data_IF_304986880459
#
_entry.id   IF_304986880459
#
_cell.length_a   1.000
_cell.length_b   1.000
_cell.length_c   1.000
_cell.angle_alpha   90.00
_cell.angle_beta   90.00
_cell.angle_gamma   90.00
#
_symmetry.space_group_name_H-M   'P 1'
#
loop_
_entity.id
_entity.type
_entity.pdbx_description
1 polymer ?
#
# COMPACT_ATOMS: atom_id res chain seq x y z
N UNK A 1 -65.69 -22.18 -47.98
CA UNK A 1 -67.31 -21.80 -47.70
C UNK A 1 -68.35 -21.91 -48.85
N UNK A 2 -69.39 -22.82 -48.29
CA UNK A 2 -70.49 -23.24 -50.05
C UNK A 2 -70.94 -21.69 -50.46
N UNK A 3 -71.12 -21.57 -51.94
CA UNK A 3 -71.54 -20.68 -52.44
C UNK A 3 -72.75 -20.34 -52.44
N UNK A 4 -72.91 -19.88 -50.80
CA UNK A 4 -74.89 -19.78 -50.76
C UNK A 4 -74.97 -18.39 -52.05
N UNK A 5 -76.40 -18.59 -51.84
CA UNK A 5 -77.34 -17.32 -52.28
C UNK A 5 -77.54 -16.29 -51.24
N UNK A 6 -76.97 -14.85 -50.85
CA UNK A 6 -77.51 -14.42 -50.07
C UNK A 6 -79.07 -13.24 -51.24
N UNK A 7 -79.63 -12.76 -50.22
CA UNK A 7 -80.85 -11.55 -50.89
C UNK A 7 -81.33 -11.31 -49.06
N UNK A 8 -81.62 -9.54 -49.41
CA UNK A 8 -82.19 -9.36 -48.33
C UNK A 8 -83.86 -9.58 -48.23
N UNK A 9 -84.52 -9.55 -47.02
CA UNK A 9 -85.99 -9.56 -47.15
C UNK A 9 -86.73 -10.26 -47.80
N UNK A 10 -85.95 -11.59 -48.21
CA UNK A 10 -86.98 -12.35 -49.10
C UNK A 10 -88.02 -13.02 -48.46
N UNK A 11 -89.12 -13.13 -48.33
CA UNK A 11 -90.54 -13.91 -47.87
C UNK A 11 -91.81 -14.09 -48.11
N UNK A 12 -92.27 -15.44 -48.32
CA UNK A 12 -93.42 -15.52 -49.17
C UNK A 12 -94.23 -16.62 -48.10
N UNK A 13 -95.35 -16.24 -47.73
CA UNK A 13 -96.59 -17.72 -47.84
C UNK A 13 -96.99 -18.58 -48.53
N UNK A 14 -97.24 -19.37 -47.61
CA UNK A 14 -97.38 -20.62 -48.00
C UNK A 14 -98.55 -21.64 -47.22
N UNK A 15 -99.49 -22.00 -48.20
CA UNK A 15 -100.56 -23.08 -47.14
C UNK A 15 -99.73 -24.91 -47.80
N UNK A 16 -99.19 -25.12 -48.45
CA UNK A 16 -98.42 -26.44 -48.89
C UNK A 16 -98.38 -27.23 -47.87
N UNK A 17 -99.06 -28.28 -47.77
CA UNK A 17 -99.56 -29.46 -47.16
C UNK A 17 -98.21 -30.53 -47.28
N UNK A 18 -97.86 -31.49 -46.48
CA UNK A 18 -96.93 -32.57 -47.02
C UNK A 18 -95.57 -32.40 -46.67
N UNK A 19 -94.97 -33.73 -47.12
CA UNK A 19 -93.43 -33.81 -47.21
C UNK A 19 -92.60 -33.19 -48.50
N UNK A 20 -93.31 -33.09 -48.92
CA UNK A 20 -93.40 -32.14 -50.68
C UNK A 20 -92.42 -31.25 -50.74
N UNK A 21 -92.59 -30.62 -52.45
CA UNK A 21 -91.61 -29.33 -52.39
C UNK A 21 -92.88 -28.14 -51.64
N UNK A 22 -92.49 -27.19 -51.34
CA UNK A 22 -93.41 -25.67 -50.58
C UNK A 22 -93.58 -24.86 -52.04
N UNK A 23 -95.03 -24.62 -52.65
CA UNK A 23 -95.36 -23.67 -53.20
C UNK A 23 -95.38 -22.01 -52.48
N UNK A 24 -95.01 -21.54 -53.60
CA UNK A 24 -95.03 -19.92 -52.50
C UNK A 24 -95.80 -18.58 -53.22
N UNK A 25 -96.61 -18.64 -52.14
CA UNK A 25 -98.15 -18.13 -52.58
C UNK A 25 -98.43 -16.50 -52.31
N UNK A 26 -97.10 -16.03 -52.57
CA UNK A 26 -96.78 -14.14 -52.74
C UNK A 26 -96.34 -14.06 -51.49
N UNK A 27 -95.34 -12.77 -52.07
CA UNK A 27 -94.86 -12.00 -50.78
C UNK A 27 -95.87 -11.89 -49.89
N UNK A 28 -94.79 -11.90 -48.48
CA UNK A 28 -95.22 -11.78 -47.16
C UNK A 28 -94.93 -9.73 -47.24
N UNK A 29 -95.74 -8.88 -46.11
CA UNK A 29 -95.83 -7.87 -46.03
C UNK A 29 -94.65 -7.15 -45.57
N UNK A 30 -93.75 -6.17 -46.51
CA UNK A 30 -92.40 -5.87 -46.19
C UNK A 30 -91.54 -6.72 -46.53
N UNK A 31 -91.81 -8.05 -47.43
CA UNK A 31 -90.65 -8.77 -47.89
C UNK A 31 -90.64 -8.59 -49.28
N UNK A 32 -90.12 -9.33 -50.29
CA UNK A 32 -89.92 -9.34 -51.99
C UNK A 32 -89.70 -11.34 -52.31
N UNK A 33 -90.32 -11.59 -53.10
CA UNK A 33 -90.65 -12.75 -53.79
C UNK A 33 -89.43 -14.03 -53.77
N UNK A 34 -89.52 -14.49 -53.72
CA UNK A 34 -88.51 -15.73 -53.74
C UNK A 34 -88.17 -15.57 -55.39
N UNK A 35 -89.16 -15.93 -56.00
CA UNK A 35 -89.04 -16.68 -57.87
C UNK A 35 -88.09 -14.86 -58.54
N UNK A 36 -88.92 -13.87 -57.89
CA UNK A 36 -88.21 -12.82 -58.52
C UNK A 36 -86.96 -12.16 -58.29
N UNK A 37 -86.30 -13.01 -57.27
CA UNK A 37 -85.25 -12.53 -56.33
C UNK A 37 -83.79 -13.18 -56.53
N UNK A 38 -84.53 -14.91 -56.14
CA UNK A 38 -83.39 -15.75 -56.53
C UNK A 38 -83.56 -16.85 -57.74
N UNK A 39 -82.01 -16.86 -58.08
CA UNK A 39 -82.49 -17.77 -59.54
C UNK A 39 -82.60 -19.35 -59.48
N UNK A 40 -83.56 -19.98 -60.04
CA UNK A 40 -83.98 -21.27 -59.47
C UNK A 40 -82.69 -21.90 -59.60
N UNK A 41 -82.61 -23.10 -59.30
CA UNK A 41 -81.36 -24.14 -58.57
C UNK A 41 -80.18 -23.22 -57.98
N UNK A 42 -80.60 -22.24 -57.58
CA UNK A 42 -79.50 -21.78 -56.63
C UNK A 42 -79.64 -22.38 -55.15
N UNK A 43 -78.55 -22.43 -54.50
CA UNK A 43 -78.45 -22.82 -53.20
C UNK A 43 -78.67 -21.80 -52.26
N UNK A 44 -79.92 -22.07 -50.93
CA UNK A 44 -80.17 -21.03 -50.30
C UNK A 44 -80.87 -21.21 -48.59
N UNK A 45 -80.42 -20.80 -47.88
CA UNK A 45 -80.54 -21.24 -46.12
C UNK A 45 -82.47 -20.81 -46.46
N UNK A 46 -83.08 -21.58 -45.93
CA UNK A 46 -84.56 -21.06 -45.21
C UNK A 46 -84.83 -20.96 -44.23
N UNK A 47 -85.71 -20.61 -43.27
CA UNK A 47 -86.51 -21.13 -42.48
C UNK A 47 -88.20 -20.98 -42.82
N UNK A 48 -88.90 -21.91 -42.41
CA UNK A 48 -90.03 -22.23 -43.11
C UNK A 48 -90.53 -21.81 -41.02
N UNK A 49 -91.55 -21.08 -40.60
CA UNK A 49 -92.16 -20.76 -39.68
C UNK A 49 -93.91 -20.98 -39.56
N UNK A 50 -94.66 -22.01 -39.01
CA UNK A 50 -96.18 -21.89 -39.14
C UNK A 50 -96.23 -20.64 -38.24
N UNK A 51 -97.27 -19.99 -38.73
CA UNK A 51 -98.38 -19.34 -38.08
C UNK A 51 -99.58 -19.64 -37.72
N UNK A 52 -100.18 -20.35 -38.07
CA UNK A 52 -101.66 -20.77 -37.69
C UNK A 52 -101.54 -22.34 -37.33
N UNK A 53 -100.35 -22.81 -37.31
CA UNK A 53 -99.76 -23.80 -36.80
C UNK A 53 -97.76 -23.86 -35.84
N UNK A 54 -98.15 -23.14 -34.75
CA UNK A 54 -96.91 -22.35 -34.23
C UNK A 54 -96.25 -23.27 -34.06
N UNK A 55 -96.46 -25.02 -33.77
CA UNK A 55 -95.34 -26.20 -33.43
C UNK A 55 -94.68 -26.11 -34.48
N UNK A 56 -94.68 -26.49 -36.03
CA UNK A 56 -94.45 -26.65 -37.45
C UNK A 56 -93.45 -25.46 -37.83
N UNK A 57 -92.30 -26.05 -37.39
CA UNK A 57 -90.95 -25.33 -38.06
C UNK A 57 -89.67 -25.50 -38.75
N UNK A 58 -89.03 -25.26 -39.61
CA UNK A 58 -88.06 -26.13 -40.22
C UNK A 58 -86.92 -25.06 -40.87
N UNK A 59 -85.39 -25.24 -40.48
CA UNK A 59 -84.47 -24.32 -40.90
C UNK A 59 -83.92 -25.25 -41.82
N UNK A 60 -83.65 -25.18 -43.41
CA UNK A 60 -82.84 -25.64 -43.78
C UNK A 60 -81.96 -25.16 -45.19
N UNK A 61 -81.54 -25.88 -45.96
CA UNK A 61 -80.89 -25.34 -47.57
C UNK A 61 -81.87 -25.62 -48.61
N UNK A 62 -82.20 -24.95 -49.32
CA UNK A 62 -83.06 -25.49 -50.20
C UNK A 62 -82.86 -24.64 -51.47
N UNK A 63 -83.61 -25.06 -52.80
CA UNK A 63 -83.44 -24.36 -54.22
C UNK A 63 -84.86 -24.33 -54.68
N UNK A 64 -84.78 -23.03 -55.17
CA UNK A 64 -86.45 -22.81 -56.10
C UNK A 64 -86.29 -24.25 -57.30
N UNK A 65 -87.39 -24.64 -57.83
CA UNK A 65 -87.17 -25.47 -58.74
C UNK A 65 -87.83 -24.51 -59.58
N UNK A 66 -87.69 -24.94 -60.99
CA UNK A 66 -87.93 -24.07 -62.42
C UNK A 66 -89.46 -24.16 -62.35
N UNK A 67 -90.16 -24.18 -61.50
CA UNK A 67 -91.65 -23.71 -61.32
C UNK A 67 -92.06 -22.83 -60.22
N UNK A 68 -90.89 -22.10 -59.74
CA UNK A 68 -90.61 -21.16 -58.42
C UNK A 68 -91.20 -21.97 -56.71
N UNK A 69 -91.14 -23.63 -57.01
CA UNK A 69 -91.70 -24.09 -55.76
C UNK A 69 -90.19 -23.95 -54.87
N UNK A 70 -90.04 -24.27 -53.69
CA UNK A 70 -89.04 -24.37 -52.65
C UNK A 70 -88.74 -25.47 -52.27
N UNK A 71 -87.98 -26.21 -53.11
CA UNK A 71 -87.69 -27.66 -52.91
C UNK A 71 -86.55 -27.69 -51.79
N UNK A 72 -86.82 -28.54 -51.00
CA UNK A 72 -86.05 -28.76 -49.39
C UNK A 72 -85.28 -29.99 -49.68
N UNK A 73 -84.01 -29.40 -49.37
CA UNK A 73 -82.93 -29.98 -49.61
C UNK A 73 -82.48 -30.69 -48.40
N UNK A 74 -81.54 -30.21 -47.62
CA UNK A 74 -80.80 -30.17 -46.21
C UNK A 74 -81.65 -29.96 -45.14
N UNK A 75 -82.19 -30.68 -44.59
CA UNK A 75 -82.72 -30.10 -42.96
C UNK A 75 -81.56 -29.76 -41.53
N UNK A 76 -81.36 -28.70 -41.36
CA UNK A 76 -80.68 -28.08 -40.40
C UNK A 76 -80.96 -28.39 -38.87
N UNK A 77 -82.00 -27.88 -39.26
CA UNK A 77 -82.96 -27.69 -37.73
C UNK A 77 -84.30 -27.95 -37.95
N UNK A 78 -85.10 -28.61 -37.39
CA UNK A 78 -86.95 -28.18 -37.26
C UNK A 78 -87.24 -29.30 -35.95
N UNK A 79 -89.05 -28.67 -35.90
CA UNK A 79 -89.85 -29.71 -34.75
C UNK A 79 -89.50 -31.08 -35.24
N UNK A 80 -89.58 -31.74 -36.13
CA UNK A 80 -89.69 -33.08 -36.57
C UNK A 80 -88.57 -33.81 -35.83
N UNK A 81 -87.55 -33.03 -35.12
CA UNK A 81 -86.40 -33.51 -34.33
C UNK A 81 -85.56 -33.48 -35.86
N UNK A 82 -85.08 -32.60 -36.37
CA UNK A 82 -84.00 -32.44 -37.45
C UNK A 82 -84.90 -33.06 -38.67
N UNK A 83 -85.69 -33.79 -39.00
CA UNK A 83 -86.12 -34.39 -40.00
C UNK A 83 -86.97 -33.54 -41.06
N UNK A 84 -87.59 -33.84 -41.99
CA UNK A 84 -88.34 -32.77 -42.77
C UNK A 84 -89.39 -32.83 -42.67
N UNK A 85 -90.22 -31.40 -41.97
CA UNK A 85 -91.37 -31.50 -41.38
C UNK A 85 -92.42 -31.86 -42.61
N UNK A 86 -93.14 -32.69 -42.08
CA UNK A 86 -94.54 -33.14 -42.65
C UNK A 86 -95.46 -32.01 -42.38
N UNK A 87 -96.06 -31.04 -42.85
CA UNK A 87 -96.66 -29.67 -43.12
C UNK A 87 -98.20 -29.86 -42.85
N UNK A 88 -98.70 -29.11 -41.61
CA UNK A 88 -100.13 -29.96 -42.11
C UNK A 88 -101.37 -28.79 -42.39
N UNK A 89 -102.43 -28.94 -42.78
CA UNK A 89 -103.11 -27.43 -43.47
C UNK A 89 -103.01 -26.31 -42.24
N UNK A 90 -102.62 -24.89 -43.18
CA UNK A 90 -102.73 -23.85 -42.64
C UNK A 90 -101.16 -22.88 -42.75
N UNK A 91 -101.54 -22.17 -42.70
CA UNK A 91 -100.55 -20.58 -43.21
C UNK A 91 -99.14 -20.64 -42.51
N UNK A 92 -98.04 -20.98 -43.40
CA UNK A 92 -96.48 -20.10 -42.96
C UNK A 92 -96.31 -19.60 -43.60
N UNK A 93 -95.01 -19.11 -42.96
CA UNK A 93 -94.08 -18.27 -43.79
C UNK A 93 -92.74 -18.69 -43.97
N UNK A 94 -92.28 -18.69 -45.44
CA UNK A 94 -90.68 -19.28 -45.93
C UNK A 94 -90.21 -17.44 -46.23
N UNK A 95 -88.95 -17.77 -45.55
CA UNK A 95 -88.12 -16.63 -45.54
C UNK A 95 -86.80 -16.98 -45.74
N UNK A 96 -85.89 -16.19 -46.68
CA UNK A 96 -84.62 -16.73 -47.32
C UNK A 96 -83.34 -16.12 -45.69
N UNK A 97 -82.72 -17.04 -44.93
CA UNK A 97 -82.06 -16.63 -43.82
C UNK A 97 -81.16 -17.42 -43.18
N UNK A 98 -79.77 -16.90 -43.36
CA UNK A 98 -78.83 -17.59 -42.57
C UNK A 98 -79.34 -18.49 -41.71
N UNK A 99 -78.53 -20.36 -41.51
CA UNK A 99 -78.89 -20.74 -40.60
C UNK A 99 -77.63 -20.64 -39.49
N UNK A 100 -78.04 -21.05 -38.48
CA UNK A 100 -77.45 -20.65 -37.28
C UNK A 100 -75.77 -21.83 -37.48
N UNK A 101 -75.89 -22.53 -38.16
CA UNK A 101 -74.82 -23.94 -38.69
C UNK A 101 -73.89 -22.90 -39.81
N UNK A 102 -74.08 -22.43 -40.31
CA UNK A 102 -73.15 -21.05 -40.95
C UNK A 102 -72.27 -20.48 -40.45
N UNK A 103 -72.91 -19.52 -39.24
CA UNK A 103 -71.86 -19.00 -38.31
C UNK A 103 -71.51 -20.05 -37.54
N UNK A 104 -71.27 -20.58 -37.12
CA UNK A 104 -70.17 -21.71 -36.11
C UNK A 104 -69.50 -22.10 -37.32
N UNK A 105 -69.38 -22.04 -38.45
CA UNK A 105 -68.29 -22.45 -39.82
C UNK A 105 -67.25 -21.21 -40.31
N UNK A 106 -67.87 -19.90 -39.67
CA UNK A 106 -66.83 -18.48 -40.35
C UNK A 106 -65.69 -18.59 -39.28
N UNK A 107 -64.51 -18.55 -40.32
CA UNK A 107 -63.21 -17.85 -39.31
C UNK A 107 -62.29 -17.66 -39.88
N UNK A 108 -61.16 -16.99 -39.64
CA UNK A 108 -60.17 -16.32 -40.25
C UNK A 108 -58.73 -17.00 -39.65
N UNK A 109 -57.88 -17.52 -40.49
CA UNK A 109 -56.24 -18.00 -39.92
C UNK A 109 -55.83 -16.46 -40.33
N UNK A 110 -54.50 -16.92 -39.35
CA UNK A 110 -53.68 -15.34 -39.84
C UNK A 110 -52.85 -15.27 -41.29
N UNK A 111 -53.33 -16.62 -42.34
CA UNK A 111 -52.74 -15.98 -43.38
C UNK A 111 -53.88 -15.29 -44.46
N UNK A 112 -54.61 -15.06 -43.48
CA UNK A 112 -55.81 -15.04 -44.20
C UNK A 112 -55.37 -13.19 -44.12
N UNK A 113 -54.66 -12.66 -43.70
CA UNK A 113 -53.42 -11.43 -43.18
C UNK A 113 -52.21 -11.05 -44.60
N UNK A 114 -52.54 -10.68 -46.30
CA UNK A 114 -51.12 -10.91 -46.50
C UNK A 114 -50.29 -9.76 -45.85
N UNK A 115 -48.84 -10.27 -46.09
CA UNK A 115 -47.80 -9.82 -45.60
C UNK A 115 -47.44 -9.65 -43.70
N UNK A 116 -48.75 -10.05 -43.19
CA UNK A 116 -48.50 -10.34 -41.68
C UNK A 116 -47.63 -11.26 -41.26
N UNK A 117 -47.94 -12.53 -41.77
CA UNK A 117 -46.45 -13.56 -41.64
C UNK A 117 -45.12 -13.37 -42.08
N UNK A 118 -44.86 -12.44 -42.77
CA UNK A 118 -43.66 -11.68 -43.20
C UNK A 118 -43.17 -10.47 -42.03
N UNK A 119 -44.25 -9.69 -41.81
CA UNK A 119 -43.67 -8.91 -40.83
C UNK A 119 -43.78 -9.35 -39.45
N UNK A 120 -44.19 -10.37 -39.11
CA UNK A 120 -43.62 -11.43 -37.93
C UNK A 120 -42.39 -11.96 -37.81
N UNK A 121 -42.19 -12.83 -38.95
CA UNK A 121 -40.54 -13.54 -39.25
C UNK A 121 -39.42 -12.32 -39.14
N UNK A 122 -39.68 -10.91 -39.50
CA UNK A 122 -38.71 -10.05 -39.51
C UNK A 122 -38.68 -9.38 -38.33
N UNK A 123 -39.60 -10.21 -37.28
CA UNK A 123 -39.48 -9.50 -35.60
C UNK A 123 -38.54 -10.34 -34.77
N UNK A 124 -37.30 -10.02 -34.48
CA UNK A 124 -36.33 -10.64 -33.48
C UNK A 124 -37.05 -11.99 -32.61
N UNK A 125 -37.05 -13.11 -32.15
CA UNK A 125 -37.69 -14.11 -31.49
C UNK A 125 -37.41 -13.40 -29.85
N UNK A 126 -38.75 -12.86 -29.43
CA UNK A 126 -38.22 -12.79 -27.76
C UNK A 126 -37.98 -14.33 -26.97
N UNK A 127 -36.91 -13.76 -26.46
CA UNK A 127 -36.50 -14.82 -25.54
C UNK A 127 -35.00 -15.05 -25.43
N UNK A 128 -33.65 -14.22 -26.28
CA UNK A 128 -32.70 -14.90 -26.68
C UNK A 128 -31.87 -14.13 -26.10
N UNK A 129 -32.00 -13.44 -25.11
CA UNK A 129 -31.44 -12.51 -24.16
C UNK A 129 -30.34 -13.16 -23.67
N UNK A 130 -30.62 -14.65 -23.08
CA UNK A 130 -30.03 -15.67 -21.79
C UNK A 130 -29.28 -16.40 -22.59
N UNK A 131 -28.40 -16.71 -23.24
CA UNK A 131 -27.92 -17.39 -23.61
C UNK A 131 -26.64 -17.30 -24.49
N UNK A 132 -26.23 -15.68 -24.88
CA UNK A 132 -24.54 -15.41 -25.35
C UNK A 132 -24.35 -15.22 -23.86
N UNK A 133 -23.23 -15.13 -23.26
CA UNK A 133 -22.26 -14.48 -22.52
C UNK A 133 -21.34 -14.08 -23.09
N UNK A 134 -22.04 -12.72 -23.44
CA UNK A 134 -21.21 -12.02 -24.70
C UNK A 134 -19.73 -11.33 -23.55
N UNK A 135 -18.33 -11.55 -24.13
CA UNK A 135 -17.16 -11.20 -23.77
C UNK A 135 -16.74 -9.99 -24.10
N UNK A 136 -16.40 -9.38 -23.47
CA UNK A 136 -15.90 -7.78 -24.62
C UNK A 136 -14.54 -7.80 -24.30
N UNK A 137 -13.60 -7.76 -24.85
CA UNK A 137 -12.28 -7.68 -24.59
C UNK A 137 -12.36 -5.78 -24.10
N UNK A 138 -11.54 -5.80 -23.07
CA UNK A 138 -11.19 -4.53 -22.92
C UNK A 138 -11.09 -3.31 -23.88
N UNK A 139 -10.12 -3.63 -24.64
CA UNK A 139 -10.12 -3.09 -26.67
C UNK A 139 -11.83 -2.64 -26.91
N UNK A 140 -12.78 -3.08 -26.75
CA UNK A 140 -13.95 -3.05 -27.28
C UNK A 140 -14.81 -1.88 -26.52
N UNK A 141 -14.11 -1.27 -25.58
CA UNK A 141 -14.62 -0.20 -25.06
C UNK A 141 -13.33 1.04 -25.30
N UNK A 142 -13.87 1.69 -26.21
CA UNK A 142 -12.98 2.79 -26.58
C UNK A 142 -12.74 3.99 -26.01
N UNK A 143 -11.19 3.74 -25.77
CA UNK A 143 -10.48 4.74 -24.45
C UNK A 143 -10.34 3.95 -23.12
N UNK A 144 -10.78 3.03 -22.93
CA UNK A 144 -11.34 2.41 -21.51
C UNK A 144 -9.70 1.49 -21.13
N UNK A 145 -8.97 0.79 -21.88
CA UNK A 145 -7.55 0.57 -22.26
C UNK A 145 -6.63 1.52 -21.70
N UNK A 146 -6.83 3.11 -22.53
CA UNK A 146 -6.09 4.12 -21.82
C UNK A 146 -6.52 5.03 -20.35
N UNK A 147 -7.32 4.49 -19.82
CA UNK A 147 -7.90 4.80 -18.59
C UNK A 147 -7.09 3.96 -17.42
N UNK A 148 -7.34 2.75 -18.09
CA UNK A 148 -7.01 1.72 -17.39
C UNK A 148 -4.95 1.69 -16.90
N UNK A 149 -4.50 2.13 -18.22
CA UNK A 149 -3.11 2.12 -17.99
C UNK A 149 -2.61 3.07 -17.26
N UNK A 150 -3.35 4.56 -16.70
CA UNK A 150 -2.94 5.20 -15.81
C UNK A 150 -3.82 5.43 -14.12
N UNK A 151 -4.35 3.53 -13.71
CA UNK A 151 -4.70 2.75 -12.71
C UNK A 151 -3.76 2.45 -12.74
N UNK A 152 -3.22 1.14 -11.78
CA UNK A 152 -2.41 0.07 -11.95
C UNK A 152 -2.75 -0.94 -12.07
N UNK A 153 -2.43 -0.85 -13.34
CA UNK A 153 -3.07 -1.95 -14.04
C UNK A 153 -1.38 -3.35 -14.36
N UNK A 154 -2.01 -4.20 -14.22
CA UNK A 154 -1.35 -5.60 -14.39
C UNK A 154 -1.23 -6.00 -15.99
N UNK A 155 0.36 -5.51 -16.46
CA UNK A 155 0.67 -6.10 -18.47
C UNK A 155 0.18 -7.60 -18.15
N UNK A 156 0.76 -7.86 -18.86
CA UNK A 156 0.22 -8.81 -19.79
C UNK A 156 0.89 -10.50 -18.75
N UNK A 157 2.30 -10.20 -18.23
CA UNK A 157 2.34 -11.10 -17.12
C UNK A 157 1.58 -10.71 -15.57
N UNK A 158 0.75 -9.88 -15.53
CA UNK A 158 0.53 -9.52 -13.75
C UNK A 158 1.52 -8.26 -12.88
N UNK A 159 1.81 -7.78 -13.69
CA UNK A 159 2.23 -6.67 -12.79
C UNK A 159 1.70 -5.28 -13.32
N UNK A 160 1.28 -4.53 -12.00
CA UNK A 160 0.97 -3.67 -11.65
C UNK A 160 2.23 -2.81 -11.74
N UNK A 161 2.29 -2.01 -13.63
CA UNK A 161 3.26 -1.16 -13.58
C UNK A 161 2.77 0.31 -14.66
N UNK A 162 2.43 1.40 -14.01
CA UNK A 162 2.51 2.91 -14.62
C UNK A 162 3.78 3.46 -15.04
N UNK A 163 4.73 3.03 -15.75
CA UNK A 163 5.90 3.56 -15.66
C UNK A 163 7.29 2.99 -14.65
N UNK A 164 8.25 3.91 -14.98
CA UNK A 164 8.90 3.54 -13.96
C UNK A 164 8.66 4.07 -12.61
N UNK A 165 7.33 4.62 -12.44
CA UNK A 165 6.87 4.95 -11.10
C UNK A 165 6.57 4.70 -10.27
N UNK A 166 5.77 3.19 -9.88
CA UNK A 166 5.82 2.46 -8.64
C UNK A 166 5.49 1.31 -9.84
N UNK A 167 6.25 -0.05 -9.30
CA UNK A 167 5.90 -1.67 -10.03
C UNK A 167 6.25 -2.28 -8.94
N UNK A 168 5.37 -3.54 -9.29
CA UNK A 168 5.42 -4.74 -8.09
C UNK A 168 5.87 -5.81 -9.13
N UNK A 169 6.88 -6.74 -8.86
CA UNK A 169 7.12 -7.38 -9.87
C UNK A 169 6.11 -9.31 -9.83
N UNK A 170 6.42 -10.01 -10.63
CA UNK A 170 6.08 -11.38 -10.01
C UNK A 170 6.17 -12.05 -8.85
N UNK A 171 7.76 -11.76 -8.45
CA UNK A 171 8.32 -12.14 -7.31
C UNK A 171 7.74 -11.58 -6.10
N UNK A 172 7.02 -10.68 -6.13
CA UNK A 172 6.55 -9.81 -4.87
C UNK A 172 7.22 -8.51 -4.63
N UNK A 173 8.42 -8.29 -5.43
CA UNK A 173 9.05 -6.97 -4.69
C UNK A 173 8.69 -5.73 -5.52
N UNK A 174 8.89 -4.60 -4.89
CA UNK A 174 8.14 -3.57 -4.61
C UNK A 174 9.22 -2.05 -5.54
N UNK A 175 9.26 -1.65 -6.57
CA UNK A 175 10.49 -1.01 -6.78
C UNK A 175 9.55 0.66 -7.55
N UNK A 176 10.04 1.30 -6.74
CA UNK A 176 9.48 2.96 -7.05
C UNK A 176 10.84 4.10 -7.59
N UNK A 177 10.56 4.04 -8.68
CA UNK A 177 11.54 4.60 -9.63
C UNK A 177 12.70 3.45 -10.37
N UNK A 178 12.09 2.63 -10.29
CA UNK A 178 12.91 0.96 -10.42
C UNK A 178 11.79 0.10 -11.01
N UNK A 179 12.45 -0.63 -12.25
CA UNK A 179 11.12 -1.77 -12.81
C UNK A 179 12.07 -3.34 -12.80
N UNK A 180 13.12 -3.08 -11.79
CA UNK A 180 14.41 -3.97 -11.37
C UNK A 180 15.07 -3.73 -9.99
N UNK A 181 13.99 -3.91 -8.98
CA UNK A 181 14.12 -3.66 -7.74
C UNK A 181 15.02 -4.93 -7.23
N UNK A 182 16.44 -4.70 -6.63
CA UNK A 182 17.33 -5.36 -5.82
C UNK A 182 16.43 -6.14 -4.90
N UNK A 183 15.52 -5.65 -3.85
CA UNK A 183 15.16 -5.76 -2.38
C UNK A 183 13.27 -5.91 -2.78
N UNK A 184 12.51 -6.58 -1.58
CA UNK A 184 11.59 -6.32 -1.22
C UNK A 184 10.56 -5.20 -1.41
N UNK A 185 11.46 -4.11 -1.28
CA UNK A 185 11.23 -2.58 -1.45
C UNK A 185 12.58 -1.93 -1.67
N UNK A 186 12.76 -1.04 -2.69
CA UNK A 186 13.55 -0.82 -3.65
C UNK A 186 12.91 1.20 -3.90
N UNK A 187 13.51 2.06 -3.28
CA UNK A 187 13.33 3.62 -4.05
C UNK A 187 14.18 3.97 -4.28
N UNK A 188 13.99 3.99 -5.86
CA UNK A 188 15.40 4.21 -6.55
C UNK A 188 15.33 5.21 -7.36
N UNK A 189 16.41 6.44 -8.02
CA UNK A 189 16.81 7.79 -8.00
C UNK A 189 17.93 8.07 -8.30
N UNK A 190 18.17 9.19 -8.85
CA UNK A 190 19.06 10.24 -8.57
C UNK A 190 19.20 10.64 -6.64
N UNK A 191 18.10 11.18 -6.48
CA UNK A 191 17.90 11.77 -4.75
C UNK A 191 16.59 11.02 -4.18
N UNK A 192 16.65 9.80 -4.01
CA UNK A 192 15.84 8.65 -3.59
C UNK A 192 15.39 9.19 -1.82
N UNK A 193 14.32 9.87 -1.70
CA UNK A 193 13.86 10.39 -0.34
C UNK A 193 12.62 9.10 0.30
N UNK A 194 12.83 8.11 1.38
CA UNK A 194 11.23 8.10 1.92
C UNK A 194 11.31 9.29 2.99
N UNK A 195 9.73 9.56 2.70
CA UNK A 195 9.35 10.89 3.54
C UNK A 195 8.45 10.22 4.22
N UNK A 196 8.10 10.24 5.71
CA UNK A 196 7.62 10.20 6.89
C UNK A 196 6.72 11.59 7.32
N UNK A 197 5.75 11.71 6.87
CA UNK A 197 5.06 13.24 7.40
C UNK A 197 3.59 12.82 8.72
N UNK A 198 4.11 13.33 9.86
CA UNK A 198 2.62 12.75 10.63
C UNK A 198 1.70 14.67 10.65
N UNK A 199 0.84 14.03 10.89
CA UNK A 199 -0.23 15.48 10.83
C UNK A 199 -0.44 15.38 12.67
N UNK A 200 0.49 14.65 13.40
CA UNK A 200 0.08 15.18 14.78
C UNK A 200 1.81 15.01 15.21
N UNK A 201 1.99 16.34 16.17
CA UNK A 201 3.26 16.80 16.54
C UNK A 201 3.80 15.77 17.59
N UNK A 202 2.99 15.50 18.36
CA UNK A 202 3.36 14.76 20.04
C UNK A 202 3.20 13.16 19.84
N UNK A 203 3.38 12.40 18.64
CA UNK A 203 3.20 11.19 18.40
C UNK A 203 4.16 11.04 17.35
N UNK A 204 5.05 9.75 17.91
CA UNK A 204 6.12 9.51 16.94
C UNK A 204 5.77 8.34 15.98
N UNK A 205 6.47 9.44 14.64
CA UNK A 205 6.34 8.83 13.08
C UNK A 205 8.09 8.11 12.85
N UNK A 206 7.66 7.09 12.08
CA UNK A 206 9.09 6.49 11.56
C UNK A 206 8.94 5.04 11.09
N UNK A 207 10.04 4.70 10.89
CA UNK A 207 10.16 2.91 10.58
C UNK A 207 9.97 2.13 11.83
N UNK A 208 9.83 1.10 12.27
CA UNK A 208 9.60 -0.06 12.86
C UNK A 208 10.10 -1.51 12.30
N UNK A 209 10.83 -1.85 13.79
CA UNK A 209 11.19 -3.40 13.10
C UNK A 209 10.56 -4.49 13.76
N UNK A 210 10.31 -5.13 13.52
CA UNK A 210 9.50 -6.39 14.48
C UNK A 210 9.60 -7.51 13.99
N UNK A 211 9.56 -8.68 14.81
CA UNK A 211 9.65 -10.06 14.95
C UNK A 211 8.33 -10.52 15.76
N UNK A 212 7.69 -11.40 15.44
CA UNK A 212 6.95 -12.52 15.99
C UNK A 212 5.83 -11.28 16.46
N UNK A 213 5.40 -10.09 15.73
CA UNK A 213 4.76 -9.33 15.82
C UNK A 213 4.79 -8.36 17.04
N UNK A 214 5.94 -8.31 17.77
CA UNK A 214 6.78 -7.53 18.74
C UNK A 214 7.36 -6.54 18.16
N UNK A 215 7.48 -5.05 18.27
CA UNK A 215 8.51 -4.15 18.11
C UNK A 215 10.13 -4.82 18.98
N UNK A 216 11.19 -4.14 17.63
CA UNK A 216 12.56 -5.17 18.67
C UNK A 216 13.48 -4.18 18.10
N UNK A 217 13.06 -2.98 17.68
CA UNK A 217 14.16 -1.73 17.74
C UNK A 217 12.71 -0.41 16.68
N UNK A 218 13.49 0.68 16.31
CA UNK A 218 12.98 2.31 15.73
C UNK A 218 13.99 2.71 15.15
N UNK A 219 13.51 3.32 13.96
CA UNK A 219 13.91 4.53 13.55
C UNK A 219 12.80 5.42 13.70
N UNK A 220 12.80 6.48 14.57
CA UNK A 220 11.46 7.26 14.66
C UNK A 220 12.18 9.12 15.13
N UNK A 221 10.86 10.08 14.72
CA UNK A 221 10.87 11.13 15.24
C UNK A 221 9.75 11.60 16.19
N UNK A 222 9.82 12.50 16.68
CA UNK A 222 8.93 12.97 17.27
C UNK A 222 8.98 14.87 17.40
N UNK A 223 8.20 15.09 15.85
CA UNK A 223 8.10 16.52 15.91
C UNK A 223 7.92 17.45 16.48
N UNK A 224 7.04 17.53 17.95
CA UNK A 224 7.15 18.53 18.33
C UNK A 224 8.08 19.10 19.19
N UNK A 225 9.05 18.04 19.57
CA UNK A 225 10.23 18.47 19.90
C UNK A 225 11.60 18.34 18.98
N UNK A 226 11.33 18.07 17.53
CA UNK A 226 12.52 17.80 16.65
C UNK A 226 13.34 16.58 16.76
N UNK A 227 13.07 15.40 17.69
CA UNK A 227 14.03 14.28 17.92
C UNK A 227 14.14 13.34 17.36
N UNK A 228 15.47 12.87 16.70
CA UNK A 228 15.32 12.20 16.50
C UNK A 228 15.76 10.70 17.24
N UNK A 229 15.35 9.35 17.00
CA UNK A 229 15.47 8.56 18.16
C UNK A 229 16.15 7.35 17.64
N UNK A 230 16.88 6.74 17.75
CA UNK A 230 17.38 5.10 17.43
C UNK A 230 16.95 3.91 18.62
N UNK A 231 15.93 2.96 18.11
CA UNK A 231 15.56 2.15 19.69
C UNK A 231 16.22 0.82 19.01
N UNK A 232 16.85 0.25 19.89
CA UNK A 232 17.10 -1.13 19.98
C UNK A 232 17.12 -2.24 21.49
N UNK A 233 16.05 -3.12 21.10
CA UNK A 233 15.83 -3.83 22.29
C UNK A 233 14.79 -2.88 22.80
N UNK A 234 13.38 -3.81 23.17
CA UNK A 234 11.98 -3.63 23.83
C UNK A 234 11.40 -4.55 24.33
N UNK A 235 10.92 -4.46 25.43
CA UNK A 235 9.98 -5.68 26.03
C UNK A 235 10.86 -6.93 26.37
N UNK A 236 12.44 -6.24 27.71
CA UNK A 236 13.09 -7.31 27.99
C UNK A 236 14.28 -7.97 27.47
N UNK A 237 14.54 -8.15 26.38
CA UNK A 237 15.24 -8.41 25.42
C UNK A 237 16.28 -7.10 24.98
N UNK A 238 17.79 -7.52 25.53
CA UNK A 238 18.90 -6.59 25.85
C UNK A 238 19.49 -6.52 23.82
N UNK A 239 19.31 -5.33 23.60
CA UNK A 239 19.58 -4.78 22.48
C UNK A 239 21.10 -3.74 22.01
N UNK A 240 21.97 -3.84 21.19
CA UNK A 240 22.76 -2.63 21.31
C UNK A 240 22.73 -1.80 20.01
N UNK A 241 22.78 -0.80 20.10
CA UNK A 241 23.22 0.03 18.73
C UNK A 241 24.94 -0.33 18.09
N UNK A 242 25.31 -0.79 17.58
CA UNK A 242 26.60 -0.63 16.75
C UNK A 242 26.35 0.55 15.69
N UNK A 243 27.32 0.88 15.88
CA UNK A 243 28.04 1.75 14.74
C UNK A 243 29.05 0.85 13.94
N UNK A 244 28.96 0.66 12.57
CA UNK A 244 29.67 0.02 11.68
C UNK A 244 30.49 0.96 10.23
N UNK A 245 31.33 0.56 9.97
CA UNK A 245 31.89 1.00 9.29
C UNK A 245 32.82 0.09 8.74
N UNK A 246 32.94 0.05 7.22
CA UNK A 246 33.79 -0.63 6.43
C UNK A 246 33.56 -2.30 6.61
N UNK A 247 32.71 -2.79 7.39
CA UNK A 247 31.90 -4.05 7.51
C UNK A 247 32.43 -4.50 9.20
N UNK A 248 32.71 -3.66 9.75
CA UNK A 248 33.68 -3.67 10.93
C UNK A 248 32.64 -2.83 12.16
N UNK A 249 32.11 -3.14 13.69
CA UNK A 249 31.35 -2.16 14.54
C UNK A 249 32.81 -1.62 14.83
N UNK A 250 32.62 -0.21 15.46
CA UNK A 250 33.47 0.90 15.57
C UNK A 250 33.21 1.20 17.04
N UNK A 251 32.31 1.50 17.37
CA UNK A 251 31.44 1.98 18.67
C UNK A 251 29.74 0.99 18.89
N UNK A 252 29.52 0.75 20.32
CA UNK A 252 28.09 -0.05 20.88
C UNK A 252 27.93 1.17 22.01
N UNK A 253 26.33 1.01 21.87
CA UNK A 253 25.67 1.20 23.12
C UNK A 253 24.91 -0.06 23.79
N UNK A 254 25.48 -0.43 24.93
CA UNK A 254 24.42 -1.80 25.10
C UNK A 254 23.11 -1.39 26.24
N UNK A 255 23.21 -2.56 26.23
CA UNK A 255 21.12 -2.54 27.32
C UNK A 255 21.30 -1.96 28.59
N UNK A 256 22.85 -1.84 28.83
CA UNK A 256 22.84 -0.98 30.50
C UNK A 256 23.15 0.24 29.92
N UNK A 257 23.49 0.76 29.13
CA UNK A 257 23.79 2.07 28.42
C UNK A 257 25.13 2.67 28.49
N UNK A 258 26.00 1.28 28.54
CA UNK A 258 27.66 1.51 28.26
C UNK A 258 27.67 2.07 26.97
N UNK A 259 28.41 3.02 26.40
CA UNK A 259 29.23 3.33 25.56
C UNK A 259 30.69 2.95 25.67
N UNK A 260 30.80 2.39 24.73
CA UNK A 260 32.56 1.29 24.58
C UNK A 260 32.56 1.34 23.29
N UNK A 261 33.95 1.43 22.74
CA UNK A 261 34.73 1.08 21.51
C UNK A 261 34.69 -0.49 20.87
N UNK A 262 33.99 -0.87 19.77
CA UNK A 262 33.60 -2.17 19.45
C UNK A 262 34.74 -3.33 20.03
N UNK A 263 35.77 -3.07 19.71
CA UNK A 263 37.36 -3.36 19.95
C UNK A 263 37.72 -2.76 20.90
N UNK A 264 38.37 -4.12 21.65
CA UNK A 264 39.22 -3.51 23.13
C UNK A 264 40.69 -2.89 22.60
N UNK A 265 41.32 -2.03 22.61
CA UNK A 265 42.29 -1.31 22.43
C UNK A 265 43.17 -0.91 20.86
N UNK A 266 41.89 -0.62 20.41
CA UNK A 266 41.91 -0.42 19.17
C UNK A 266 41.32 1.07 18.36
N UNK A 267 40.20 1.72 19.41
CA UNK A 267 39.36 2.81 18.63
C UNK A 267 39.99 3.88 19.54
N UNK A 268 40.08 5.13 18.78
CA UNK A 268 40.60 6.34 19.27
C UNK A 268 39.16 6.66 19.73
N UNK A 269 39.29 7.76 21.22
CA UNK A 269 38.21 8.91 21.41
C UNK A 269 38.42 10.64 20.71
N UNK A 270 38.11 10.41 19.56
CA UNK A 270 38.34 11.64 18.72
C UNK A 270 39.91 11.53 18.22
N UNK A 271 40.43 12.62 17.03
CA UNK A 271 41.69 12.90 16.50
C UNK A 271 42.24 13.67 16.65
N UNK A 272 43.51 13.67 16.14
CA UNK A 272 44.75 15.17 16.43
C UNK A 272 43.94 16.27 15.26
N UNK A 273 43.27 16.25 14.25
CA UNK A 273 42.59 17.29 13.78
C UNK A 273 41.12 16.92 14.29
N UNK A 274 40.22 16.25 14.73
CA UNK A 274 38.93 16.50 15.11
C UNK A 274 39.00 16.09 16.92
N UNK A 275 39.36 17.01 17.66
CA UNK A 275 39.50 17.01 19.34
C UNK A 275 38.07 17.14 20.13
N UNK A 276 37.61 16.38 21.13
CA UNK A 276 36.61 16.54 21.61
C UNK A 276 36.98 18.27 22.26
N UNK A 277 36.75 18.82 22.95
CA UNK A 277 36.39 20.33 23.64
C UNK A 277 37.00 19.84 25.05
N UNK A 278 36.08 19.34 25.46
CA UNK A 278 36.00 18.95 27.53
C UNK A 278 35.80 17.81 27.47
N UNK A 279 35.93 17.24 28.14
CA UNK A 279 35.14 15.59 28.59
C UNK A 279 34.76 16.58 29.82
N UNK A 280 33.29 16.13 30.59
CA UNK A 280 32.82 16.21 31.63
C UNK A 280 32.24 14.55 32.24
N UNK A 281 33.24 14.04 33.79
CA UNK A 281 32.69 13.29 34.08
C UNK A 281 32.67 13.20 35.55
N UNK A 282 32.26 12.09 36.06
CA UNK A 282 31.95 11.99 37.85
C UNK A 282 33.07 11.54 38.06
N UNK A 283 34.31 11.11 37.88
CA UNK A 283 34.99 10.57 38.51
C UNK A 283 36.58 10.85 37.14
N UNK A 284 37.53 10.81 37.33
CA UNK A 284 38.51 10.57 36.54
C UNK A 284 38.68 9.30 35.32
N UNK A 285 39.66 9.66 34.79
CA UNK A 285 40.37 8.59 33.62
C UNK A 285 40.73 7.43 33.90
N UNK A 286 40.75 5.73 34.01
CA UNK A 286 41.05 4.82 34.22
C UNK A 286 42.13 4.32 33.44
N UNK A 287 43.57 4.11 33.48
CA UNK A 287 44.20 3.87 32.90
C UNK A 287 44.58 2.06 33.54
N UNK A 288 44.52 0.99 32.46
CA UNK A 288 44.84 0.20 32.68
C UNK A 288 46.58 -0.20 33.07
N UNK A 289 46.93 -0.28 34.50
CA UNK A 289 48.53 -0.90 35.17
C UNK A 289 48.92 -1.66 35.48
N UNK A 290 47.98 -2.74 34.91
CA UNK A 290 48.57 -4.32 35.38
C UNK A 290 49.86 -4.59 35.30
N UNK A 291 50.80 -5.29 35.89
CA UNK A 291 51.83 -5.71 35.94
C UNK A 291 52.21 -6.41 34.96
N UNK A 292 51.31 -7.43 35.04
CA UNK A 292 51.25 -8.58 33.18
C UNK A 292 51.03 -7.68 32.38
N UNK A 293 50.96 -6.66 32.17
CA UNK A 293 51.05 -5.86 30.86
C UNK A 293 51.54 -5.11 30.68
N UNK A 294 53.27 -5.45 31.16
CA UNK A 294 54.29 -4.88 31.10
C UNK A 294 55.23 -5.56 31.17
N UNK A 295 56.45 -4.69 30.62
CA UNK A 295 58.05 -5.49 30.91
C UNK A 295 59.01 -4.26 31.32
N UNK A 296 60.52 -4.85 31.68
CA UNK A 296 61.14 -4.05 31.94
C UNK A 296 61.09 -3.43 32.79
N UNK A 297 59.81 -3.44 33.82
CA UNK A 297 59.93 -2.54 35.48
C UNK A 297 60.96 -1.91 36.28
N UNK A 298 61.50 -0.86 36.21
CA UNK A 298 62.72 -0.68 37.13
C UNK A 298 62.49 0.73 37.58
N UNK A 299 63.50 1.44 38.50
CA UNK A 299 63.98 2.88 38.61
C UNK A 299 64.28 3.76 37.07
N UNK A 300 63.00 4.90 37.28
CA UNK A 300 63.26 5.77 36.40
C UNK A 300 64.87 5.85 36.37
N UNK A 301 65.79 6.21 35.21
CA UNK A 301 66.92 6.85 35.02
C UNK A 301 67.09 7.99 35.27
N UNK A 302 68.00 8.30 36.28
CA UNK A 302 68.32 9.76 36.75
C UNK A 302 69.03 10.35 35.79
N UNK A 303 69.65 10.43 34.44
CA UNK A 303 69.88 11.43 33.49
C UNK A 303 68.21 11.47 32.97
N UNK A 304 67.07 10.79 32.96
CA UNK A 304 65.67 11.35 32.43
C UNK A 304 64.92 12.60 33.51
N UNK A 305 65.04 12.07 34.88
CA UNK A 305 64.79 12.81 35.96
C UNK A 305 65.89 14.35 36.31
N UNK A 306 66.87 14.37 35.44
CA UNK A 306 67.94 15.43 35.67
C UNK A 306 67.59 16.19 34.54
N UNK A 307 67.17 15.68 33.18
CA UNK A 307 66.06 16.13 32.35
C UNK A 307 64.91 17.06 32.22
N UNK A 308 64.45 16.28 32.90
CA UNK A 308 62.87 16.70 33.44
C UNK A 308 62.82 17.91 34.25
N UNK A 309 64.18 17.75 35.31
CA UNK A 309 64.96 18.90 35.97
C UNK A 309 65.04 20.46 34.70
N UNK A 310 64.95 20.51 33.89
CA UNK A 310 64.93 21.48 32.99
C UNK A 310 63.85 22.33 32.64
N UNK A 311 62.45 21.37 32.81
CA UNK A 311 61.53 21.56 32.38
C UNK A 311 60.70 22.25 33.28
N UNK A 312 60.35 24.01 32.89
CA UNK A 312 59.33 24.51 32.98
C UNK A 312 58.11 25.35 33.49
N UNK A 313 57.22 24.66 34.33
CA UNK A 313 55.73 25.36 34.63
C UNK A 313 55.60 26.24 34.39
N UNK A 314 54.47 27.11 33.01
CA UNK A 314 54.01 28.23 33.04
C UNK A 314 52.76 28.49 32.67
N UNK A 315 52.67 29.61 32.66
CA UNK A 315 51.26 30.08 32.40
C UNK A 315 51.38 30.50 30.99
N UNK A 316 49.80 30.23 30.11
CA UNK A 316 49.69 30.80 28.81
C UNK A 316 47.83 31.02 28.64
N UNK A 317 47.77 31.83 27.63
CA UNK A 317 46.31 32.00 27.17
C UNK A 317 46.17 31.46 25.72
N UNK A 318 45.63 30.41 25.35
CA UNK A 318 45.17 29.78 23.85
C UNK A 318 45.16 31.08 22.74
N UNK A 319 45.28 31.26 21.49
CA UNK A 319 45.45 32.66 20.91
C UNK A 319 43.49 32.53 20.78
N UNK A 320 43.13 33.57 20.91
CA UNK A 320 41.98 33.93 20.77
C UNK A 320 40.95 33.67 21.98
N UNK A 321 41.52 33.32 23.44
CA UNK A 321 41.32 32.93 24.23
C UNK A 321 41.64 33.79 25.49
N UNK A 322 40.49 33.93 26.30
CA UNK A 322 40.62 34.65 27.67
C UNK A 322 41.17 34.21 28.78
N UNK A 323 41.28 33.44 29.11
CA UNK A 323 41.22 32.65 30.29
C UNK A 323 42.69 32.19 30.18
N UNK A 324 43.44 32.41 31.65
CA UNK A 324 45.02 31.92 32.19
C UNK A 324 44.70 30.04 32.14
N UNK A 325 45.81 29.64 31.56
CA UNK A 325 45.99 28.37 31.54
C UNK A 325 47.30 28.17 32.50
N UNK A 326 47.42 27.32 33.18
CA UNK A 326 48.77 26.73 33.68
C UNK A 326 49.19 25.05 33.12
N UNK A 327 50.28 25.22 33.30
CA UNK A 327 51.03 23.76 32.31
C UNK A 327 52.08 24.06 31.34
N UNK A 328 52.50 22.74 30.68
CA UNK A 328 53.66 22.83 30.29
C UNK A 328 53.74 23.26 28.45
N UNK A 329 54.49 23.56 28.02
CA UNK A 329 54.89 23.93 26.43
C UNK A 329 55.82 22.65 25.78
N UNK A 330 54.78 21.80 24.75
CA UNK A 330 55.43 20.82 24.63
C UNK A 330 56.40 20.51 23.68
N UNK A 331 57.26 21.35 22.68
CA UNK A 331 58.03 22.21 22.21
C UNK A 331 59.04 21.98 23.47
N UNK A 332 58.88 22.90 24.46
CA UNK A 332 60.21 23.07 25.51
C UNK A 332 60.53 21.76 26.17
N UNK A 333 59.43 20.28 26.57
CA UNK A 333 59.52 19.66 26.85
C UNK A 333 60.75 18.59 26.07
N UNK A 334 60.36 19.17 24.62
CA UNK A 334 61.44 18.32 23.56
C UNK A 334 62.64 18.67 24.15
N UNK A 335 62.94 20.00 23.78
CA UNK A 335 64.07 21.05 24.14
C UNK A 335 64.83 20.27 25.31
N UNK A 336 64.33 20.43 26.22
CA UNK A 336 64.84 20.07 27.82
C UNK A 336 65.70 18.68 27.71
N UNK A 337 65.08 17.83 27.17
CA UNK A 337 65.59 16.37 26.36
C UNK A 337 66.62 16.23 25.66
N UNK A 338 66.37 16.91 24.65
CA UNK A 338 67.49 17.30 23.63
C UNK A 338 68.88 17.86 24.04
N UNK A 339 68.70 18.91 24.84
CA UNK A 339 69.74 19.73 25.72
C UNK A 339 70.45 18.74 26.74
N UNK A 340 69.81 17.42 26.61
CA UNK A 340 71.01 16.34 27.52
C UNK A 340 70.86 15.19 26.56
N UNK A 341 71.07 15.42 25.04
CA UNK A 341 71.42 14.25 24.32
C UNK A 341 70.07 13.01 24.42
N UNK A 342 68.86 13.12 25.17
CA UNK A 342 67.67 12.20 24.91
C UNK A 342 67.17 12.73 23.76
N UNK A 343 66.26 11.59 23.96
CA UNK A 343 65.29 11.70 22.85
C UNK A 343 63.92 11.64 23.39
N UNK A 344 63.12 12.52 23.61
CA UNK A 344 61.49 12.69 24.23
C UNK A 344 60.67 11.47 23.77
N UNK A 345 60.62 11.21 21.99
CA UNK A 345 59.93 10.49 21.98
C UNK A 345 59.99 8.72 22.17
N UNK A 346 61.36 8.66 22.71
CA UNK A 346 61.71 7.32 23.66
C UNK A 346 60.50 7.29 25.03
N UNK A 347 60.10 8.41 25.45
CA UNK A 347 59.21 8.23 26.47
C UNK A 347 57.82 8.36 25.85
N UNK A 348 56.70 7.99 26.53
CA UNK A 348 55.54 8.10 26.11
C UNK A 348 54.60 9.52 26.67
N UNK A 349 55.78 10.89 27.11
CA UNK A 349 54.94 11.88 27.56
C UNK A 349 54.78 12.73 26.65
N UNK A 350 55.54 12.79 25.56
CA UNK A 350 54.85 13.53 24.32
C UNK A 350 54.44 12.57 22.80
N UNK A 351 53.71 13.40 22.44
CA UNK A 351 53.00 13.22 21.03
C UNK A 351 53.17 14.39 19.73
N UNK A 352 53.44 13.52 18.54
CA UNK A 352 53.67 14.58 17.38
C UNK A 352 52.84 13.80 16.55
N UNK A 353 51.25 14.48 16.29
CA UNK A 353 51.02 13.80 15.24
C UNK A 353 50.74 14.90 14.12
N UNK A 354 50.51 14.15 12.54
CA UNK A 354 50.70 15.38 11.29
C UNK A 354 49.08 15.64 11.58
N UNK A 355 48.86 17.10 11.04
CA UNK A 355 47.49 17.38 11.04
C UNK A 355 46.96 18.13 10.13
N UNK A 356 46.06 17.59 8.68
CA UNK A 356 45.26 18.02 7.71
C UNK A 356 46.21 17.33 6.50
N UNK A 357 45.77 17.70 5.21
CA UNK A 357 46.77 17.89 3.97
C UNK A 357 47.60 18.33 4.33
N UNK A 358 48.58 18.44 3.36
CA UNK A 358 49.88 19.09 3.18
C UNK A 358 49.21 20.64 2.58
N UNK A 359 49.81 21.93 2.88
CA UNK A 359 49.12 22.91 2.49
C UNK A 359 49.82 23.22 1.00
N UNK A 360 49.46 24.47 -0.05
CA UNK A 360 49.88 24.78 -1.01
C UNK A 360 51.21 24.75 -1.05
N UNK A 361 51.80 24.62 -0.24
CA UNK A 361 53.25 25.10 -0.25
C UNK A 361 54.37 23.72 0.26
N UNK A 362 53.40 22.36 -0.06
CA UNK A 362 53.96 21.53 0.10
C UNK A 362 54.43 20.97 1.54
N UNK A 363 54.13 22.12 2.92
CA UNK A 363 54.73 21.58 3.98
C UNK A 363 53.57 20.77 5.08
N UNK A 364 54.40 19.95 5.55
CA UNK A 364 53.24 18.99 6.74
C UNK A 364 53.35 19.43 8.24
N UNK A 365 52.10 19.98 8.21
CA UNK A 365 51.88 20.59 9.44
C UNK A 365 52.11 18.92 10.90
N UNK A 366 52.26 19.76 11.93
CA UNK A 366 52.08 18.71 13.38
C UNK A 366 51.13 19.75 14.01
N UNK A 367 50.91 18.78 14.99
CA UNK A 367 50.36 19.26 16.39
C UNK A 367 50.94 18.19 17.48
N UNK A 368 51.57 18.87 18.24
CA UNK A 368 52.49 18.62 19.59
C UNK A 368 51.46 18.20 20.74
N UNK A 369 51.86 17.41 21.57
CA UNK A 369 50.97 17.06 22.58
C UNK A 369 51.62 16.77 23.60
N UNK A 370 51.31 16.40 24.93
CA UNK A 370 51.67 15.89 26.26
C UNK A 370 50.86 15.10 26.44
N UNK A 371 51.19 14.07 27.28
CA UNK A 371 50.43 13.59 28.03
C UNK A 371 50.47 13.39 29.81
N UNK A 372 49.81 14.45 29.92
CA UNK A 372 49.57 15.27 31.03
C UNK A 372 50.01 14.37 32.19
N UNK A 373 49.36 13.22 33.14
CA UNK A 373 49.71 12.51 33.85
C UNK A 373 50.99 11.83 33.53
N UNK A 374 51.55 11.12 32.77
CA UNK A 374 53.27 11.12 32.64
C UNK A 374 54.19 11.90 32.96
N UNK A 375 53.64 13.23 32.21
CA UNK A 375 54.58 14.39 32.98
C UNK A 375 54.49 14.46 34.51
N UNK A 376 52.85 14.47 34.92
CA UNK A 376 53.03 14.30 36.84
C UNK A 376 53.60 13.48 37.63
N UNK A 377 53.53 12.21 36.52
CA UNK A 377 54.39 10.82 37.06
C UNK A 377 55.58 11.32 37.12
N UNK A 378 56.64 11.70 35.95
CA UNK A 378 58.49 12.25 36.11
C UNK A 378 58.24 13.30 37.00
N UNK A 379 57.54 14.30 36.88
CA UNK A 379 57.39 15.72 38.41
C UNK A 379 57.83 14.96 40.08
N UNK A 380 56.81 13.93 39.59
CA UNK A 380 56.27 13.34 41.10
C UNK A 380 58.10 13.22 41.89
N UNK A 381 58.46 12.11 40.76
CA UNK A 381 59.36 11.15 40.86
C UNK A 381 61.02 12.43 41.17
N UNK A 382 60.87 13.55 40.24
CA UNK A 382 62.04 14.78 40.23
C UNK A 382 62.05 15.49 41.65
N UNK A 383 60.34 15.72 41.96
CA UNK A 383 59.96 16.19 43.67
C UNK A 383 60.58 14.98 44.45
N UNK A 384 60.47 14.06 44.14
CA UNK A 384 60.88 12.85 45.50
C UNK A 384 62.55 12.45 45.43
N UNK A 385 63.30 12.81 44.23
CA UNK A 385 64.60 12.87 44.57
C UNK A 385 65.23 13.97 45.06
N UNK A 386 64.35 15.25 44.76
CA UNK A 386 65.01 16.46 45.22
C UNK A 386 64.93 16.89 46.92
N UNK A 387 63.79 16.77 46.87
CA UNK A 387 63.48 16.10 48.51
C UNK A 387 64.77 15.50 49.33
N UNK A 388 64.72 14.38 48.62
CA UNK A 388 65.73 13.57 49.66
C UNK A 388 67.49 14.36 49.74
N UNK A 389 67.66 14.31 48.06
CA UNK A 389 68.75 15.73 48.27
C UNK A 389 68.76 16.36 49.32
N UNK A 390 67.91 17.25 49.09
CA UNK A 390 67.42 18.61 50.60
C UNK A 390 67.84 18.05 51.96
N UNK A 391 66.86 16.85 52.13
CA UNK A 391 67.07 16.68 53.71
C UNK A 391 68.31 15.80 53.79
N UNK A 392 68.93 15.53 53.08
CA UNK A 392 70.06 14.54 53.06
C UNK A 392 71.54 15.79 53.34
N UNK A 393 71.19 17.23 52.49
CA UNK A 393 72.28 18.32 52.86
C UNK A 393 71.79 19.40 54.09
N UNK A 394 70.51 18.84 54.63
CA UNK A 394 70.38 19.41 55.92
C UNK A 394 70.65 18.56 57.47
N UNK A 395 70.47 17.29 57.17
CA UNK A 395 71.00 16.63 58.10
C UNK A 395 72.65 16.79 58.42
N UNK A 396 73.45 16.95 56.96
CA UNK A 396 74.91 17.46 57.36
C UNK A 396 74.83 18.79 57.76
N UNK A 397 74.16 19.52 57.52
CA UNK A 397 74.52 21.01 57.81
C UNK A 397 74.04 21.37 59.30
N UNK A 398 73.18 20.65 59.74
CA UNK A 398 73.04 19.76 61.43
C UNK A 398 73.96 19.13 62.01
N UNK A 399 74.18 18.66 61.46
CA UNK A 399 75.51 17.58 62.11
C UNK A 399 76.79 18.67 61.94
N UNK A 400 76.90 19.62 60.92
CA UNK A 400 78.27 20.09 60.51
C UNK A 400 78.21 21.57 62.24
N UNK A 401 76.79 21.79 62.49
CA UNK A 401 76.49 22.65 63.73
C UNK A 401 76.73 22.18 65.06
N UNK A 402 75.97 20.83 65.46
CA UNK A 402 76.31 20.44 65.95
C UNK A 402 77.47 19.77 66.63
N UNK A 403 78.60 19.49 65.70
CA UNK A 403 80.02 19.36 65.78
C UNK A 403 80.86 20.71 66.28
N UNK A 404 80.69 21.99 65.71
CA UNK A 404 81.05 23.77 65.84
C UNK A 404 80.65 24.25 67.51
N UNK A 405 79.21 23.37 67.57
CA UNK A 405 79.09 23.70 69.33
C UNK A 405 79.77 22.95 70.22
N UNK A 406 79.94 21.68 69.87
CA UNK A 406 80.62 21.08 70.71
C UNK A 406 82.51 21.47 70.65
N UNK A 407 82.55 21.67 69.75
CA UNK A 407 84.27 22.73 69.63
C UNK A 407 84.42 24.12 70.61
N UNK A 408 83.12 24.40 70.08
CA UNK A 408 82.75 25.89 71.12
C UNK A 408 83.07 25.91 73.10
N UNK A 409 82.42 24.76 73.19
CA UNK A 409 81.95 24.55 74.47
C UNK A 409 83.50 24.01 74.95
N UNK A 410 84.30 22.90 74.32
CA UNK A 410 85.83 22.77 74.65
C UNK A 410 87.28 23.59 74.70
N UNK A 411 86.34 24.87 74.50
CA UNK A 411 87.44 25.91 74.46
C UNK A 411 87.91 26.68 76.32
N UNK A 412 88.45 25.86 76.78
CA UNK A 412 88.46 26.11 78.23
C UNK A 412 89.32 27.75 78.24
N UNK A 413 88.50 28.47 79.51
CA UNK A 413 88.95 29.42 80.62
C UNK A 413 90.81 29.32 80.76
N UNK A 414 90.74 29.61 79.25
CA UNK A 414 92.63 29.84 79.53
C UNK A 414 93.12 31.44 80.00
N UNK A 415 92.27 32.59 80.45
CA UNK A 415 92.85 33.19 81.30
C UNK A 415 92.05 33.97 82.44
N UNK A 416 91.95 32.71 83.52
CA UNK A 416 92.08 33.49 84.63
C UNK A 416 92.87 32.36 85.71
N UNK A 417 94.52 32.14 85.09
CA UNK A 417 95.21 31.92 85.95
C UNK A 417 96.71 32.47 86.24
N UNK A 418 96.18 33.95 86.04
CA UNK A 418 97.43 35.38 85.96
C UNK A 418 97.36 36.04 86.89
N UNK A 419 97.33 36.15 88.66
CA UNK A 419 97.20 37.32 89.32
C UNK A 419 97.03 36.91 90.51
#
# INVERSE_FOLDING_TARGET
MSNLFFADLIGERTNSEGLGEISLDGAIAGHRRFTDNVPAGQKFHYAISGITKVGEWEVGEGQLTQNGALNRVVIFSSSANGAKVDFTAGLKMVVLTPSATWFMQHGHDISSITGLQSALDGKQAAGSYSLSSHIHPISSISGLSAQLANCLTKDANGKYSSGTGFNITSTGKVGIGTDSPAELLEVHGTSPYIVTNSNVLNNRGGMKFKAGGVERGSVDFLALVGELKLTAGYANWGGRINFNTNGMDQMTIDANGGVYAARDNQQNLGHAGARWASIFAGSGAINTSDENAKKHIGKIPDCWIDAWGDVQWQRYRFRGGKRWHAGLIAQRVFDAFAARGLDAFSTGLCCRDEIGDVDKDGETHYRWGLRYDECFAMEAVWQRREFRRLSEKLAAIENRLAKQRLAKQRLPNQKLAKK
#
